data_IF_842304737799
#
_entry.id   IF_842304737799
#
_cell.length_a   1.000
_cell.length_b   1.000
_cell.length_c   1.000
_cell.angle_alpha   90.00
_cell.angle_beta   90.00
_cell.angle_gamma   90.00
#
_symmetry.space_group_name_H-M   'P 1'
#
loop_
_entity.id
_entity.type
_entity.pdbx_description
1 polymer ?
#
# COMPACT_ATOMS: atom_id res chain seq x y z
N UNK A 1 24.06 25.95 -20.56
CA UNK A 1 23.34 26.50 -19.82
C UNK A 1 22.19 27.27 -20.38
N UNK A 2 21.01 26.38 -20.37
CA UNK A 2 19.74 26.25 -20.75
C UNK A 2 18.74 26.64 -19.12
N UNK A 3 19.26 27.97 -18.77
CA UNK A 3 18.11 28.04 -17.49
C UNK A 3 16.97 28.56 -18.36
N UNK A 4 16.08 27.97 -18.91
CA UNK A 4 14.79 28.08 -19.59
C UNK A 4 14.02 28.51 -18.73
N UNK A 5 13.06 29.54 -19.21
CA UNK A 5 11.85 29.74 -19.03
C UNK A 5 10.90 28.89 -18.44
N UNK A 6 10.66 28.29 -17.12
CA UNK A 6 10.15 27.29 -17.36
C UNK A 6 8.28 27.42 -17.78
N UNK A 7 7.92 28.90 -17.85
CA UNK A 7 6.39 29.28 -18.04
C UNK A 7 6.46 29.42 -19.75
N UNK A 8 7.79 29.68 -20.52
CA UNK A 8 7.88 29.58 -21.82
C UNK A 8 7.94 27.87 -22.60
N UNK A 9 8.51 27.30 -21.75
CA UNK A 9 8.71 25.89 -21.93
C UNK A 9 6.92 24.78 -21.98
N UNK A 10 6.27 25.76 -21.05
CA UNK A 10 4.67 25.25 -20.20
C UNK A 10 4.17 25.93 -21.87
N UNK A 11 4.44 26.77 -22.00
CA UNK A 11 3.40 27.88 -23.28
C UNK A 11 3.66 26.86 -24.55
N UNK A 12 4.83 26.54 -24.64
CA UNK A 12 5.17 25.55 -26.15
C UNK A 12 4.66 24.27 -26.12
N UNK A 13 4.59 23.54 -24.75
CA UNK A 13 3.90 22.13 -24.49
C UNK A 13 2.30 22.36 -25.03
N UNK A 14 1.75 23.34 -23.99
CA UNK A 14 0.13 23.76 -24.41
C UNK A 14 -0.09 23.67 -25.55
N UNK A 15 0.19 24.45 -26.34
CA UNK A 15 -0.18 24.33 -27.79
C UNK A 15 0.33 23.14 -28.86
N UNK A 16 1.33 22.25 -28.65
CA UNK A 16 1.51 21.46 -28.88
C UNK A 16 0.92 20.11 -28.20
N UNK A 17 0.33 20.44 -26.83
CA UNK A 17 -0.81 19.43 -26.54
C UNK A 17 -2.08 19.48 -27.21
N UNK A 18 -2.50 20.90 -27.00
CA UNK A 18 -3.94 21.15 -27.81
C UNK A 18 -3.99 20.75 -29.45
N UNK A 19 -2.84 19.88 -30.13
CA UNK A 19 -3.03 19.52 -31.43
C UNK A 19 -3.05 18.26 -31.68
N UNK A 20 -2.46 17.69 -30.10
CA UNK A 20 -2.16 16.51 -29.94
C UNK A 20 -3.37 14.78 -29.81
N UNK A 21 -3.45 14.51 -31.20
CA UNK A 21 -4.78 13.70 -30.54
C UNK A 21 -4.66 12.36 -29.22
N UNK A 22 -5.71 12.18 -28.39
CA UNK A 22 -5.31 11.50 -27.63
C UNK A 22 -5.02 9.52 -28.46
N UNK A 23 -4.69 8.54 -27.33
CA UNK A 23 -3.64 7.65 -27.82
C UNK A 23 -2.67 7.78 -29.37
N UNK A 24 -1.96 8.22 -29.37
CA UNK A 24 -1.30 8.92 -30.16
C UNK A 24 0.65 8.82 -30.04
N UNK A 25 1.53 8.25 -30.72
CA UNK A 25 2.39 8.22 -29.86
C UNK A 25 2.62 9.62 -29.65
N UNK A 26 2.49 10.69 -30.44
CA UNK A 26 2.78 12.29 -30.01
C UNK A 26 1.89 13.08 -28.64
N UNK A 27 0.50 12.07 -28.57
CA UNK A 27 0.31 12.61 -27.10
C UNK A 27 1.01 11.64 -25.82
N UNK A 28 1.79 10.59 -26.00
CA UNK A 28 2.50 9.87 -25.14
C UNK A 28 3.58 10.80 -25.09
N UNK A 29 4.24 11.50 -26.16
CA UNK A 29 5.40 12.21 -25.78
C UNK A 29 5.35 13.84 -25.22
N UNK A 30 4.17 14.21 -25.77
CA UNK A 30 4.00 15.57 -25.11
C UNK A 30 3.59 15.36 -23.98
N UNK A 31 2.68 14.41 -23.28
CA UNK A 31 2.55 14.27 -22.05
C UNK A 31 3.39 13.96 -21.31
N UNK A 32 4.42 13.40 -21.74
CA UNK A 32 6.08 12.89 -20.96
C UNK A 32 6.21 14.06 -20.71
N UNK A 33 6.87 14.85 -21.86
CA UNK A 33 7.71 16.31 -21.25
C UNK A 33 6.66 17.31 -20.93
N UNK A 34 5.49 17.06 -20.58
CA UNK A 34 4.69 18.13 -19.81
C UNK A 34 5.05 17.97 -17.85
N UNK A 35 5.06 16.62 -18.30
CA UNK A 35 5.55 15.94 -16.54
C UNK A 35 6.90 16.15 -16.25
N UNK A 36 8.01 16.52 -17.06
CA UNK A 36 8.74 16.61 -16.97
C UNK A 36 9.30 18.58 -16.95
N UNK A 37 8.44 19.02 -17.61
CA UNK A 37 8.16 20.48 -16.72
C UNK A 37 7.80 20.50 -15.93
N UNK A 38 6.36 19.99 -15.50
CA UNK A 38 5.91 19.58 -13.82
C UNK A 38 7.27 19.72 -12.60
N UNK A 39 7.95 18.30 -12.99
CA UNK A 39 9.03 18.09 -12.00
C UNK A 39 10.13 19.48 -11.97
N UNK A 40 10.68 19.70 -12.69
CA UNK A 40 11.17 21.43 -12.55
C UNK A 40 10.30 22.52 -12.00
N UNK A 41 9.25 22.34 -11.77
CA UNK A 41 8.36 23.31 -11.17
C UNK A 41 8.25 22.94 -9.86
N UNK A 42 8.10 21.87 -9.61
CA UNK A 42 8.35 21.37 -8.19
C UNK A 42 7.11 20.45 -8.04
N UNK A 43 5.95 20.38 -9.16
CA UNK A 43 4.68 20.40 -8.75
C UNK A 43 4.88 18.72 -9.08
N UNK A 44 5.14 17.64 -7.91
CA UNK A 44 4.90 16.51 -7.66
C UNK A 44 3.72 15.80 -8.34
N UNK A 45 2.49 16.51 -8.68
CA UNK A 45 0.91 16.31 -8.39
C UNK A 45 0.82 15.93 -9.69
N UNK A 46 0.90 17.29 -10.31
CA UNK A 46 0.87 17.12 -11.98
C UNK A 46 2.09 16.30 -13.17
N UNK A 47 3.03 16.33 -12.40
CA UNK A 47 3.90 15.40 -12.73
C UNK A 47 3.40 14.09 -12.84
N UNK A 48 2.90 13.30 -11.65
CA UNK A 48 2.54 12.41 -11.60
C UNK A 48 1.04 11.74 -12.43
N UNK A 49 0.39 13.04 -12.54
CA UNK A 49 -0.59 13.38 -13.74
C UNK A 49 -0.28 13.43 -15.05
N UNK A 50 0.59 13.69 -15.66
CA UNK A 50 1.09 13.57 -16.80
C UNK A 50 2.32 12.75 -17.23
N UNK A 51 2.42 12.27 -16.36
CA UNK A 51 3.38 10.63 -16.86
C UNK A 51 2.11 9.53 -16.34
N UNK A 52 1.09 9.71 -15.76
CA UNK A 52 0.23 8.57 -15.71
C UNK A 52 -0.58 8.71 -17.33
N UNK A 53 -0.96 9.82 -17.81
CA UNK A 53 -1.34 10.07 -19.18
C UNK A 53 -0.55 9.36 -20.46
N UNK A 54 0.70 9.91 -19.83
CA UNK A 54 2.14 9.19 -21.07
C UNK A 54 2.30 7.50 -20.93
N UNK A 55 2.19 6.71 -19.73
CA UNK A 55 2.03 5.24 -19.68
C UNK A 55 0.90 4.84 -19.83
N UNK A 56 -0.58 5.48 -19.90
CA UNK A 56 -1.40 4.57 -20.14
C UNK A 56 -1.40 4.93 -22.02
N UNK A 57 -0.75 5.90 -22.25
CA UNK A 57 -0.90 5.56 -23.74
C UNK A 57 -0.42 5.02 -24.32
N UNK A 58 0.92 4.74 -23.83
CA UNK A 58 1.92 3.43 -24.14
C UNK A 58 1.37 2.51 -24.12
N UNK A 59 0.96 2.50 -23.05
CA UNK A 59 0.47 0.80 -23.29
C UNK A 59 -0.65 0.24 -24.04
N UNK A 60 -1.34 1.33 -24.68
CA UNK A 60 -2.65 1.08 -25.48
C UNK A 60 -2.06 0.79 -26.85
N UNK A 61 -0.79 1.64 -26.78
CA UNK A 61 -0.26 0.95 -28.08
C UNK A 61 1.00 0.45 -27.98
N UNK A 62 0.91 -0.15 -27.11
CA UNK A 62 1.64 -1.31 -26.89
C UNK A 62 3.22 -0.80 -27.46
N UNK A 63 3.58 0.29 -27.28
CA UNK A 63 4.73 0.82 -27.00
C UNK A 63 5.90 0.47 -25.90
N UNK A 64 6.66 -0.59 -26.30
CA UNK A 64 7.67 -1.30 -25.11
C UNK A 64 8.10 -0.51 -24.01
N UNK A 65 8.55 0.99 -24.81
CA UNK A 65 9.41 2.11 -23.71
C UNK A 65 9.08 2.61 -22.48
N UNK A 66 8.61 2.11 -21.65
CA UNK A 66 8.11 2.35 -20.54
C UNK A 66 8.53 3.75 -20.24
N UNK A 67 9.38 4.53 -20.39
CA UNK A 67 10.13 5.56 -19.42
C UNK A 67 9.39 6.43 -18.26
N UNK A 68 7.65 6.66 -19.39
CA UNK A 68 6.84 7.23 -18.26
C UNK A 68 6.74 6.55 -16.86
N UNK A 69 6.01 5.15 -17.20
CA UNK A 69 5.47 4.00 -16.33
C UNK A 69 6.64 4.11 -14.96
N UNK A 70 7.89 3.88 -15.71
CA UNK A 70 9.25 3.77 -14.98
C UNK A 70 9.21 4.84 -13.95
N UNK A 71 9.48 6.15 -14.48
CA UNK A 71 9.13 7.59 -13.44
C UNK A 71 7.88 7.66 -12.30
N UNK A 72 7.14 7.09 -12.81
CA UNK A 72 6.07 7.10 -11.94
C UNK A 72 6.03 6.21 -10.53
N UNK A 73 6.76 5.04 -11.08
CA UNK A 73 7.06 4.08 -10.12
C UNK A 73 8.19 4.50 -9.26
N UNK A 74 9.41 5.67 -9.85
CA UNK A 74 9.90 6.12 -9.19
C UNK A 74 9.36 7.23 -7.84
N UNK A 75 8.35 8.27 -8.57
CA UNK A 75 7.73 9.05 -7.97
C UNK A 75 7.22 8.41 -6.34
N UNK A 76 6.53 7.56 -6.78
CA UNK A 76 5.59 6.40 -5.73
C UNK A 76 6.64 5.77 -4.84
N UNK A 77 7.55 5.55 -5.03
CA UNK A 77 8.40 5.10 -4.02
C UNK A 77 8.76 6.15 -3.22
N UNK A 78 9.29 7.32 -3.50
CA UNK A 78 9.25 8.36 -3.04
C UNK A 78 8.88 8.88 -1.82
N UNK A 79 7.40 8.26 -2.18
CA UNK A 79 6.09 9.14 -1.59
C UNK A 79 5.69 7.99 -0.22
N UNK A 80 6.16 6.54 -0.60
CA UNK A 80 6.18 5.73 0.09
C UNK A 80 4.92 4.45 -0.23
N UNK A 81 4.81 5.13 -1.51
CA UNK A 81 3.29 4.25 -2.01
C UNK A 81 4.31 2.55 -2.64
N UNK A 82 5.15 1.93 -1.77
CA UNK A 82 5.65 0.72 -2.19
C UNK A 82 4.82 -0.23 -3.29
N UNK A 83 3.39 -0.51 -3.47
CA UNK A 83 3.07 -1.46 -3.51
C UNK A 83 2.53 -0.87 -5.23
N UNK A 84 1.88 0.05 -4.91
CA UNK A 84 2.37 0.81 -6.85
C UNK A 84 3.33 1.14 -7.81
N UNK A 85 4.51 1.21 -6.43
CA UNK A 85 5.95 1.52 -7.41
C UNK A 85 6.32 0.19 -7.81
N UNK A 86 5.56 -1.06 -7.04
CA UNK A 86 6.20 -2.34 -7.02
C UNK A 86 5.70 -2.82 -8.22
N UNK A 87 4.25 -2.17 -8.15
CA UNK A 87 3.42 -3.38 -9.38
C UNK A 87 3.53 -1.97 -11.04
N UNK A 88 4.13 -1.17 -10.95
CA UNK A 88 4.34 -0.36 -12.31
C UNK A 88 5.66 -0.56 -12.86
N UNK A 89 7.05 -0.97 -11.92
CA UNK A 89 8.14 -1.29 -11.98
C UNK A 89 8.22 -2.78 -12.61
N UNK A 90 7.25 -3.43 -11.98
CA UNK A 90 7.59 -4.93 -12.59
C UNK A 90 6.94 -5.36 -13.85
N UNK A 91 5.91 -4.31 -13.84
CA UNK A 91 5.23 -4.63 -15.27
C UNK A 91 6.16 -4.05 -16.74
N UNK A 92 6.84 -2.92 -16.12
CA UNK A 92 7.78 -2.12 -17.02
C UNK A 92 8.76 -3.22 -17.41
N UNK A 93 9.15 -3.61 -16.59
CA UNK A 93 10.42 -4.67 -16.79
C UNK A 93 9.60 -5.86 -17.79
N UNK A 94 8.71 -6.66 -17.63
CA UNK A 94 7.96 -8.09 -17.77
C UNK A 94 8.24 -7.66 -19.34
N UNK A 95 7.71 -6.21 -19.65
CA UNK A 95 7.45 -6.11 -21.13
C UNK A 95 8.91 -5.57 -21.59
N UNK A 96 9.44 -4.85 -20.86
CA UNK A 96 11.00 -4.66 -21.89
C UNK A 96 11.70 -5.58 -21.75
N UNK A 97 11.59 -7.06 -21.00
CA UNK A 97 12.53 -8.19 -21.51
C UNK A 97 12.09 -8.65 -22.12
N UNK A 98 10.50 -9.19 -22.33
CA UNK A 98 9.61 -9.57 -23.67
C UNK A 98 10.32 -9.34 -25.23
N UNK A 99 10.94 -7.97 -24.98
CA UNK A 99 10.88 -7.78 -26.27
C UNK A 99 12.21 -7.08 -26.77
N UNK A 100 13.15 -7.71 -25.83
CA UNK A 100 14.23 -7.64 -26.11
C UNK A 100 15.03 -6.33 -26.16
N UNK A 101 14.85 -5.32 -25.36
CA UNK A 101 15.43 -3.91 -25.29
C UNK A 101 16.66 -4.10 -24.42
N UNK A 102 17.61 -4.42 -24.55
CA UNK A 102 18.86 -5.04 -23.86
C UNK A 102 19.52 -3.41 -23.59
N UNK A 103 19.35 -2.58 -23.86
CA UNK A 103 20.20 -1.77 -23.63
C UNK A 103 20.03 -0.70 -21.64
N UNK A 104 18.23 -1.02 -21.82
CA UNK A 104 17.76 -0.23 -20.58
C UNK A 104 17.49 -1.51 -19.80
N UNK A 105 17.73 -2.37 -19.91
CA UNK A 105 17.27 -3.65 -18.76
C UNK A 105 18.39 -3.64 -17.61
N UNK A 106 19.53 -3.07 -18.23
CA UNK A 106 20.66 -3.06 -17.29
C UNK A 106 20.51 -2.17 -16.10
N UNK A 107 20.41 -1.24 -16.62
CA UNK A 107 19.65 0.24 -16.03
C UNK A 107 18.91 -0.04 -15.24
N UNK A 108 17.99 -0.60 -15.21
CA UNK A 108 16.65 -0.89 -14.49
C UNK A 108 16.87 -2.24 -13.90
N UNK A 109 17.42 -2.95 -13.83
CA UNK A 109 17.78 -4.09 -12.69
C UNK A 109 17.80 -3.42 -11.53
N UNK A 110 19.10 -1.98 -11.10
CA UNK A 110 19.55 -1.87 -9.87
C UNK A 110 17.99 -1.45 -9.26
N UNK A 111 17.29 -0.62 -9.92
CA UNK A 111 16.10 -0.18 -9.00
C UNK A 111 14.97 -1.16 -8.77
N UNK A 112 14.64 -2.00 -9.81
CA UNK A 112 14.31 -3.06 -9.89
C UNK A 112 14.36 -3.97 -8.38
N UNK A 113 15.54 -4.03 -8.18
CA UNK A 113 16.28 -5.06 -6.96
C UNK A 113 16.12 -4.53 -5.74
N UNK A 114 15.69 -2.58 -5.64
CA UNK A 114 15.57 -2.32 -4.53
C UNK A 114 14.17 -2.33 -4.04
N UNK A 115 13.16 -2.10 -5.43
CA UNK A 115 12.26 -1.82 -4.88
C UNK A 115 11.58 -3.33 -4.55
N UNK A 116 12.11 -4.24 -4.86
CA UNK A 116 11.91 -5.74 -5.15
C UNK A 116 12.02 -6.12 -3.53
N UNK A 117 13.30 -5.56 -2.59
CA UNK A 117 13.97 -6.05 -1.27
C UNK A 117 13.04 -4.84 -0.38
N UNK A 118 12.80 -3.89 -0.33
CA UNK A 118 12.14 -3.24 0.41
C UNK A 118 11.15 -3.37 0.34
N UNK A 119 10.15 -3.58 -1.12
CA UNK A 119 8.52 -4.34 -0.67
C UNK A 119 8.42 -5.62 0.05
N UNK A 120 9.67 -6.71 -0.23
CA UNK A 120 9.72 -7.77 1.14
C UNK A 120 10.13 -7.47 2.14
N UNK A 121 10.86 -6.74 2.48
CA UNK A 121 11.20 -6.35 4.14
C UNK A 121 9.74 -5.64 4.70
N UNK A 122 8.77 -4.83 3.69
CA UNK A 122 7.60 -4.39 4.08
C UNK A 122 6.72 -5.70 4.31
N UNK A 123 6.80 -6.19 3.59
CA UNK A 123 5.67 -7.53 3.97
C UNK A 123 6.01 -8.14 5.48
N UNK A 124 7.69 -8.51 5.25
CA UNK A 124 8.02 -9.35 6.37
C UNK A 124 7.59 -8.78 7.90
N UNK A 125 7.75 -7.36 7.47
CA UNK A 125 7.45 -6.51 8.86
C UNK A 125 5.44 -6.10 9.37
N UNK A 126 4.92 -6.40 8.30
CA UNK A 126 3.71 -6.67 7.89
C UNK A 126 3.09 -7.96 9.04
N UNK A 127 3.99 -9.00 8.39
CA UNK A 127 3.38 -10.24 9.17
C UNK A 127 3.83 -10.84 10.46
N UNK A 128 4.83 -10.07 10.50
CA UNK A 128 5.51 -10.15 11.78
C UNK A 128 4.61 -9.32 12.89
N UNK A 129 3.68 -8.11 12.68
CA UNK A 129 3.12 -7.73 13.23
C UNK A 129 1.65 -8.53 13.58
N UNK A 130 1.43 -8.82 12.26
CA UNK A 130 -0.30 -9.81 11.96
C UNK A 130 0.29 -10.96 12.58
N UNK A 131 1.09 -11.77 13.40
CA UNK A 131 1.80 -12.50 14.00
C UNK A 131 1.51 -12.28 15.49
N UNK A 132 2.03 -11.11 16.18
CA UNK A 132 2.06 -10.49 17.32
C UNK A 132 0.44 -10.12 17.65
N UNK A 133 -0.16 -9.84 16.54
CA UNK A 133 -1.95 -9.27 16.97
C UNK A 133 -2.29 -10.78 17.67
N UNK A 134 -2.03 -12.15 16.48
CA UNK A 134 -2.76 -13.56 16.61
C UNK A 134 -2.44 -13.86 18.14
N UNK A 135 -1.22 -13.38 18.26
CA UNK A 135 -0.69 -13.90 19.57
C UNK A 135 -1.27 -13.69 21.10
N UNK A 136 -1.14 -12.23 20.75
CA UNK A 136 -2.32 -10.92 21.54
C UNK A 136 -3.95 -11.68 21.89
N UNK A 137 -4.68 -11.70 20.76
CA UNK A 137 -6.02 -12.23 20.43
C UNK A 137 -5.90 -13.48 21.41
N UNK A 138 -5.11 -14.54 21.44
CA UNK A 138 -5.19 -15.92 21.51
C UNK A 138 -5.30 -15.91 23.23
N UNK A 139 -4.26 -14.89 23.46
CA UNK A 139 -4.02 -14.31 25.44
C UNK A 139 -5.35 -14.19 25.71
N UNK A 140 -5.55 -12.98 25.09
CA UNK A 140 -7.00 -12.19 25.65
C UNK A 140 -8.16 -13.62 25.58
N UNK A 141 -8.72 -14.16 24.89
CA UNK A 141 -9.21 -15.20 24.65
C UNK A 141 -9.02 -16.23 25.88
N UNK A 142 -7.53 -16.83 26.37
CA UNK A 142 -8.02 -17.66 27.19
C UNK A 142 -7.99 -16.84 28.78
N UNK A 143 -7.66 -16.02 28.52
CA UNK A 143 -7.51 -15.15 29.85
C UNK A 143 -9.19 -15.11 30.11
N UNK A 144 -10.10 -14.56 28.70
CA UNK A 144 -11.76 -14.49 28.97
C UNK A 144 -12.02 -15.67 29.83
N UNK A 145 -11.49 -16.82 28.99
CA UNK A 145 -12.14 -18.28 29.61
C UNK A 145 -12.02 -18.62 31.05
N UNK A 146 -10.67 -18.52 31.33
CA UNK A 146 -10.23 -18.10 32.61
C UNK A 146 -11.44 -17.68 33.74
N UNK A 147 -11.62 -16.28 33.56
CA UNK A 147 -12.26 -15.47 33.78
C UNK A 147 -13.43 -16.05 33.98
N UNK A 148 -14.28 -16.32 33.10
CA UNK A 148 -15.65 -16.72 33.02
C UNK A 148 -15.56 -17.70 33.95
N UNK A 149 -14.73 -18.69 33.73
CA UNK A 149 -14.51 -20.17 34.69
C UNK A 149 -14.59 -19.98 35.91
N UNK A 150 -13.91 -18.78 36.71
CA UNK A 150 -13.85 -18.59 37.76
C UNK A 150 -15.02 -17.80 38.42
N UNK A 151 -15.69 -17.09 37.68
CA UNK A 151 -16.87 -15.89 37.89
C UNK A 151 -17.71 -17.84 38.55
N UNK A 152 -18.12 -18.44 37.16
CA UNK A 152 -18.89 -19.76 37.28
C UNK A 152 -18.74 -20.54 38.69
N UNK A 153 -16.71 -20.55 39.43
CA UNK A 153 -17.02 -21.65 40.50
C UNK A 153 -17.33 -20.39 41.68
N UNK A 154 -16.89 -19.37 41.31
CA UNK A 154 -17.13 -18.29 42.47
C UNK A 154 -18.98 -18.12 42.95
N UNK A 155 -19.78 -18.20 41.90
CA UNK A 155 -21.24 -18.35 41.49
C UNK A 155 -21.67 -20.09 42.64
N UNK A 156 -21.27 -20.96 42.08
CA UNK A 156 -21.54 -22.21 42.46
C UNK A 156 -21.28 -22.29 44.47
N UNK A 157 -20.07 -21.89 44.60
CA UNK A 157 -19.68 -21.85 45.87
C UNK A 157 -21.14 -21.11 46.94
N UNK A 158 -21.44 -19.77 46.06
CA UNK A 158 -21.95 -18.96 46.94
C UNK A 158 -23.53 -19.11 46.87
N UNK A 159 -23.75 -20.13 45.82
CA UNK A 159 -25.10 -20.91 45.90
C UNK A 159 -25.63 -22.15 47.28
N UNK A 160 -24.05 -22.82 47.43
CA UNK A 160 -23.91 -23.96 48.39
C UNK A 160 -24.03 -23.18 49.89
N UNK A 161 -23.32 -22.24 49.56
CA UNK A 161 -23.63 -21.35 51.03
C UNK A 161 -24.49 -20.83 51.76
N UNK A 162 -25.51 -20.13 50.77
CA UNK A 162 -26.98 -19.83 51.00
C UNK A 162 -27.51 -20.91 51.15
N UNK A 163 -27.47 -22.18 50.52
CA UNK A 163 -28.67 -23.29 50.94
C UNK A 163 -28.53 -24.21 52.11
N UNK A 164 -27.17 -24.18 52.78
CA UNK A 164 -26.41 -24.36 54.27
C UNK A 164 -27.20 -23.50 55.00
N UNK A 165 -27.31 -22.00 54.48
CA UNK A 165 -27.80 -21.27 55.82
C UNK A 165 -29.57 -21.24 55.48
N UNK A 166 -29.74 -21.53 54.68
CA UNK A 166 -31.06 -21.79 54.46
C UNK A 166 -31.50 -22.95 55.62
N UNK A 167 -30.83 -24.14 56.00
CA UNK A 167 -30.92 -25.98 56.07
C UNK A 167 -31.21 -25.04 57.48
N UNK A 168 -30.06 -24.78 57.86
CA UNK A 168 -29.94 -23.77 59.08
C UNK A 168 -30.50 -23.18 59.91
N UNK A 169 -31.26 -22.70 59.19
CA UNK A 169 -32.46 -21.61 59.80
C UNK A 169 -33.63 -21.91 59.66
N UNK A 170 -34.01 -23.10 58.91
CA UNK A 170 -35.25 -24.08 59.04
C UNK A 170 -35.27 -24.91 60.52
N UNK A 171 -33.79 -25.39 60.56
CA UNK A 171 -33.80 -26.57 61.66
C UNK A 171 -34.07 -25.80 63.15
N UNK A 172 -33.33 -24.53 62.88
CA UNK A 172 -33.71 -23.94 63.88
C UNK A 172 -35.00 -22.71 64.72
N UNK A 173 -36.04 -22.88 63.13
CA UNK A 173 -37.42 -22.55 63.39
C UNK A 173 -38.08 -23.57 64.00
N UNK A 174 -37.50 -25.21 63.36
CA UNK A 174 -38.54 -26.09 63.88
C UNK A 174 -37.90 -26.50 65.42
N UNK A 175 -36.83 -25.91 65.57
CA UNK A 175 -36.66 -26.22 67.33
C UNK A 175 -37.13 -25.37 68.23
N UNK A 176 -37.42 -23.92 67.50
CA UNK A 176 -38.01 -23.00 68.49
C UNK A 176 -39.63 -22.99 68.58
N UNK A 177 -40.41 -24.30 67.86
CA UNK A 177 -41.53 -24.26 68.28
C UNK A 177 -41.81 -25.26 68.72
#
# INVERSE_FOLDING_TARGET
AAAGHPDEALSINDTRLAHAKPNTPEYALVTYQRSLLYRRLGNREEEKRYLALSALTDIRLSITDHASLWNLAELLYEEGDMEHAYRYIRFSWDETNRYNARSRSLQTAGILSLIDLTYQAMREKQNDRLRLYLWLISALIVLLVVAVGFIYRQMQRLSAARNKLEHANEQLQLSNN
#
